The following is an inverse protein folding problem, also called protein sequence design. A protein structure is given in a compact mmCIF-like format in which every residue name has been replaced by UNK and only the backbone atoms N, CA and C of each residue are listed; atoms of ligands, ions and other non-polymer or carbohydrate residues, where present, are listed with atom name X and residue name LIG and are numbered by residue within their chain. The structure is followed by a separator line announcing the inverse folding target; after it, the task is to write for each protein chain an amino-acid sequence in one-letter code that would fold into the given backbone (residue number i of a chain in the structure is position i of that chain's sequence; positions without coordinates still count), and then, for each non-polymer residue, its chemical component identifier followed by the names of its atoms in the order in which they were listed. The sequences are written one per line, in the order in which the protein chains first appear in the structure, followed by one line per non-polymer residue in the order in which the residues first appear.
data_IF_807992643427
#
_entry.id   IF_807992643427
#
_cell.length_a   1.000
_cell.length_b   1.000
_cell.length_c   1.000
_cell.angle_alpha   90.00
_cell.angle_beta   90.00
_cell.angle_gamma   90.00
#
_symmetry.space_group_name_H-M   'P 1'
#
loop_
_entity.id
_entity.type
_entity.pdbx_description
1 polymer ?
#
# COMPACT_ATOMS: atom_id res chain seq x y z
N UNK A 1 -8.07 -8.39 -16.72
CA UNK A 1 -7.89 -7.88 -15.43
C UNK A 1 -6.72 -9.15 -14.70
N UNK A 2 -5.72 -8.68 -14.14
CA UNK A 2 -4.86 -9.52 -13.41
C UNK A 2 -5.27 -9.83 -12.34
N UNK A 3 -5.25 -11.04 -12.01
CA UNK A 3 -5.75 -11.65 -10.32
C UNK A 3 -5.40 -10.75 -9.20
N UNK A 4 -4.43 -9.79 -9.14
CA UNK A 4 -3.58 -8.98 -8.01
C UNK A 4 -5.05 -8.25 -7.79
N UNK A 5 -5.77 -7.45 -8.55
CA UNK A 5 -6.98 -6.75 -8.25
C UNK A 5 -8.18 -6.96 -7.18
N UNK A 6 -8.33 -7.75 -7.00
CA UNK A 6 -9.52 -8.60 -6.74
C UNK A 6 -9.51 -8.73 -4.95
N UNK A 7 -8.32 -9.03 -4.56
CA UNK A 7 -7.92 -9.62 -3.00
C UNK A 7 -7.05 -8.85 -1.88
N UNK A 8 -6.20 -8.41 -2.25
CA UNK A 8 -5.65 -7.50 -1.38
C UNK A 8 -5.51 -6.01 -1.69
N UNK A 9 -5.66 -5.30 -3.14
CA UNK A 9 -5.45 -3.95 -3.12
C UNK A 9 -6.45 -2.96 -2.92
N UNK A 10 -7.81 -3.82 -2.52
CA UNK A 10 -9.01 -2.91 -1.59
C UNK A 10 -8.19 -2.28 -0.30
N UNK A 11 -7.34 -3.44 -0.08
CA UNK A 11 -7.44 -2.99 1.99
C UNK A 11 -5.87 -2.42 1.89
N UNK A 12 -5.06 -2.40 0.98
CA UNK A 12 -4.01 -1.57 0.63
C UNK A 12 -4.15 -0.23 0.34
N UNK A 13 -5.14 -0.24 -0.57
CA UNK A 13 -5.73 1.40 -0.71
C UNK A 13 -6.19 1.91 0.35
N UNK A 14 -6.81 1.00 1.03
CA UNK A 14 -7.64 1.65 2.51
C UNK A 14 -6.26 2.52 3.22
N UNK A 15 -5.83 0.94 4.03
CA UNK A 15 -4.73 1.84 5.00
C UNK A 15 -3.27 2.71 4.72
N UNK A 16 -3.40 2.82 3.31
CA UNK A 16 -2.32 4.17 3.00
C UNK A 16 -3.28 5.23 2.63
N UNK A 17 -4.12 5.01 2.33
CA UNK A 17 -5.23 6.41 2.38
C UNK A 17 -5.33 7.24 3.77
N UNK A 18 -5.10 6.08 4.73
CA UNK A 18 -5.56 6.75 6.20
C UNK A 18 -4.40 6.97 6.77
N UNK A 19 -3.39 6.69 5.95
CA UNK A 19 -2.13 7.50 6.09
C UNK A 19 -1.47 6.48 7.29
N UNK A 20 -1.61 5.07 7.29
CA UNK A 20 -1.36 4.46 7.87
C UNK A 20 0.20 3.37 7.49
N UNK A 21 1.09 2.95 8.10
CA UNK A 21 2.03 2.83 7.89
C UNK A 21 2.17 0.91 7.83
N UNK A 22 2.13 0.60 6.52
CA UNK A 22 1.95 -0.63 6.18
C UNK A 22 3.17 -1.58 6.12
N UNK A 23 3.63 -2.10 7.30
CA UNK A 23 5.00 -3.19 7.40
C UNK A 23 4.90 -4.42 6.40
N UNK A 24 5.55 -5.27 6.56
CA UNK A 24 5.48 -6.55 6.08
C UNK A 24 4.84 -7.46 6.52
N UNK A 25 4.72 -7.47 7.96
CA UNK A 25 4.08 -8.24 8.99
C UNK A 25 2.64 -7.97 8.41
N UNK A 26 2.09 -6.78 8.50
CA UNK A 26 0.80 -6.43 8.02
C UNK A 26 0.75 -7.17 6.67
N UNK A 27 1.28 -7.30 5.83
CA UNK A 27 1.41 -7.75 4.46
C UNK A 27 0.85 -9.42 4.56
N UNK A 28 1.56 -9.79 5.26
CA UNK A 28 1.15 -11.81 5.59
C UNK A 28 -0.09 -11.57 6.30
N UNK A 29 -0.96 -10.84 7.14
CA UNK A 29 -2.17 -10.94 7.58
C UNK A 29 -3.18 -10.62 6.36
N UNK A 30 -2.79 -9.22 5.41
CA UNK A 30 -3.40 -8.92 4.47
C UNK A 30 -3.68 -9.58 3.61
N UNK A 31 -2.71 -10.42 3.08
CA UNK A 31 -2.58 -11.39 1.97
C UNK A 31 -2.82 -12.68 1.92
N UNK A 32 -2.96 -13.21 3.44
CA UNK A 32 -3.50 -14.65 3.39
C UNK A 32 -2.18 -15.43 3.70
N UNK A 33 -0.88 -15.00 3.91
CA UNK A 33 0.52 -15.35 4.44
C UNK A 33 1.29 -15.18 3.21
N UNK A 34 0.94 -14.28 2.28
CA UNK A 34 1.86 -14.87 0.55
C UNK A 34 2.26 -12.98 0.60
N UNK A 35 3.77 -12.86 1.03
CA UNK A 35 4.49 -11.49 1.20
C UNK A 35 4.19 -11.03 0.19
N UNK A 36 4.62 -11.76 -1.15
CA UNK A 36 4.91 -11.03 -2.26
C UNK A 36 3.33 -10.93 -3.32
N UNK A 37 2.22 -10.96 -2.61
CA UNK A 37 1.24 -10.12 -2.68
C UNK A 37 1.05 -8.77 -2.47
N UNK A 38 1.33 -8.48 -1.71
CA UNK A 38 1.17 -6.97 -1.41
C UNK A 38 2.47 -6.34 -1.86
N UNK A 39 4.05 -6.94 -2.11
CA UNK A 39 4.77 -6.01 -2.81
C UNK A 39 4.37 -5.62 -4.89
N UNK A 40 3.66 -6.86 -4.86
CA UNK A 40 2.66 -6.45 -6.67
C UNK A 40 1.78 -5.43 -6.34
N UNK A 41 1.17 -5.39 -5.11
CA UNK A 41 0.02 -4.63 -5.34
C UNK A 41 0.39 -2.72 -4.75
N UNK A 42 1.61 -3.05 -4.24
CA UNK A 42 2.31 -1.77 -4.15
C UNK A 42 3.17 -1.16 -5.56
N UNK A 43 3.54 -2.52 -5.80
CA UNK A 43 4.12 -1.67 -7.27
C UNK A 43 2.74 -1.81 -8.20
N UNK A 44 1.86 -1.67 -8.52
CA UNK A 44 0.54 -2.00 -9.27
C UNK A 44 0.51 -0.62 -8.99
N UNK A 45 0.51 -0.34 -7.56
CA UNK A 45 -0.14 1.28 -7.28
C UNK A 45 1.07 2.19 -7.72
N UNK A 46 2.25 2.43 -7.24
CA UNK A 46 3.46 3.18 -7.80
C UNK A 46 3.10 3.18 -9.37
N UNK A 47 2.98 2.17 -10.49
CA UNK A 47 2.95 1.82 -11.88
C UNK A 47 1.48 3.06 -11.93
N UNK A 48 0.19 2.99 -10.70
CA UNK A 48 -0.87 4.00 -11.14
C UNK A 48 -0.36 5.31 -10.87
N UNK A 49 1.00 5.86 -10.31
CA UNK A 49 1.35 7.12 -10.12
C UNK A 49 1.10 7.64 -8.50
N UNK A 50 0.83 6.68 -7.45
CA UNK A 50 0.96 7.03 -6.17
C UNK A 50 2.66 7.16 -5.74
N UNK A 51 2.97 8.04 -5.16
CA UNK A 51 4.40 8.41 -4.31
C UNK A 51 4.23 7.23 -2.91
N UNK A 52 4.17 6.11 -3.11
CA UNK A 52 4.55 5.25 -1.82
C UNK A 52 6.02 4.87 -1.92
N UNK A 53 6.15 5.44 -0.54
CA UNK A 53 7.76 4.72 -0.15
C UNK A 53 7.86 3.80 0.64
N UNK A 54 8.74 3.47 0.70
CA UNK A 54 9.42 2.47 1.59
C UNK A 54 10.45 3.00 2.77
N UNK A 55 10.34 2.84 3.71
CA UNK A 55 11.47 2.84 4.94
C UNK A 55 11.08 1.43 5.31
N UNK A 56 12.68 0.98 6.03
CA UNK A 56 13.06 0.31 7.25
C UNK A 56 12.85 0.48 8.69
N UNK A 57 11.87 -0.57 9.35
CA UNK A 57 11.90 -0.43 10.47
C UNK A 57 13.16 -0.83 11.73
N UNK A 58 13.08 -0.79 12.79
CA UNK A 58 14.11 -0.90 13.70
C UNK A 58 14.60 -2.31 14.01
N UNK A 59 13.79 -3.41 13.19
CA UNK A 59 14.06 -4.81 13.16
C UNK A 59 14.34 -4.81 11.45
N UNK A 60 14.70 -4.35 10.62
CA UNK A 60 14.96 -4.53 9.72
C UNK A 60 14.16 -4.59 8.83
N UNK A 61 12.67 -4.41 9.21
CA UNK A 61 11.61 -4.88 8.23
C UNK A 61 10.96 -4.07 7.29
N UNK A 62 10.70 -3.93 6.09
CA UNK A 62 10.13 -3.07 5.22
C UNK A 62 8.50 -2.46 5.28
N UNK A 63 8.30 -1.11 5.64
CA UNK A 63 7.04 -0.19 5.88
C UNK A 63 6.93 0.52 4.70
N UNK A 64 6.03 0.21 4.35
CA UNK A 64 5.18 1.43 3.11
C UNK A 64 3.82 2.21 3.49
N UNK A 65 4.26 3.49 3.21
CA UNK A 65 3.16 4.65 3.74
C UNK A 65 3.39 5.67 2.48
N UNK A 66 2.00 6.23 2.07
CA UNK A 66 2.04 7.58 1.63
C UNK A 66 2.44 8.65 2.52
N UNK A 67 2.99 9.74 1.91
CA UNK A 67 3.55 10.99 2.40
C UNK A 67 2.10 11.40 2.52
N UNK A 68 1.73 12.23 3.92
CA UNK A 68 0.69 13.33 3.76
C UNK A 68 0.32 13.75 2.53
N UNK A 69 1.30 14.75 1.85
CA UNK A 69 1.32 15.62 0.58
C UNK A 69 0.53 14.96 -0.55
N UNK A 70 1.09 13.26 -0.61
CA UNK A 70 0.40 12.48 -1.85
C UNK A 70 -0.74 12.06 -1.63
N UNK A 71 -1.24 11.80 0.17
CA UNK A 71 -2.72 11.37 0.54
C UNK A 71 -3.80 12.38 0.54
N UNK A 72 -3.19 13.77 0.24
CA UNK A 72 -4.02 14.98 0.48
C UNK A 72 -4.29 14.92 -1.42
N UNK A 73 -3.36 14.80 -2.52
CA UNK A 73 -3.23 14.66 -3.58
C UNK A 73 -4.49 13.65 -3.89
N UNK A 74 -4.45 12.52 -3.91
CA UNK A 74 -5.12 11.38 -4.02
C UNK A 74 -6.46 11.83 -3.54
N UNK A 75 -7.10 12.60 -1.90
CA UNK A 75 -8.24 13.16 -1.80
C UNK A 75 -8.98 14.38 -2.69
N UNK A 76 -7.88 14.78 -3.18
CA UNK A 76 -8.33 15.91 -3.74
C UNK A 76 -8.92 15.52 -5.04
N UNK A 77 -7.98 14.61 -5.73
CA UNK A 77 -8.50 13.62 -7.09
C UNK A 77 -9.88 12.52 -6.93
N UNK A 78 -10.20 12.74 -5.63
CA UNK A 78 -11.33 11.89 -5.53
C UNK A 78 -11.25 10.47 -5.64
N UNK A 79 -10.19 10.37 -5.51
CA UNK A 79 -9.14 8.68 -5.31
C UNK A 79 -9.77 8.08 -3.55
N UNK A 80 -9.50 8.90 -2.79
CA UNK A 80 -9.72 8.65 -1.56
C UNK A 80 -11.31 9.36 -1.34
N UNK A 81 -12.21 8.62 -0.74
CA UNK A 81 -14.15 8.52 -0.18
C UNK A 81 -13.89 8.12 0.97
#
# INVERSE_FOLDING_TARGET
MTPMDTWCLPEVKRRLLVGERVTQADMLAITGGRAWRLAAAVYYLRKRGWDIRTTENASGCAVYHLPPNEIARLRSEGVAA
#
